data_IF_567641756688
#
_entry.id   IF_567641756688
#
_cell.length_a   1.000
_cell.length_b   1.000
_cell.length_c   1.000
_cell.angle_alpha   90.00
_cell.angle_beta   90.00
_cell.angle_gamma   90.00
#
_symmetry.space_group_name_H-M   'P 1'
#
loop_
_entity.id
_entity.type
_entity.pdbx_description
1 polymer ?
#
# COMPACT_ATOMS: atom_id res chain seq x y z
N UNK A 1 5.33 8.54 -9.92
CA UNK A 1 5.94 7.99 -8.50
C UNK A 1 5.03 6.82 -8.52
N UNK A 2 3.91 6.85 -8.62
CA UNK A 2 3.43 5.56 -7.95
C UNK A 2 4.24 3.86 -8.85
N UNK A 3 4.41 4.22 -10.29
CA UNK A 3 4.48 3.28 -11.14
C UNK A 3 6.01 2.61 -10.66
N UNK A 4 7.11 4.07 -9.81
CA UNK A 4 8.48 3.90 -9.79
C UNK A 4 7.99 3.12 -8.04
N UNK A 5 7.44 3.06 -7.45
CA UNK A 5 7.18 2.44 -6.17
C UNK A 5 7.18 1.39 -6.56
N UNK A 6 6.02 0.71 -7.41
CA UNK A 6 5.76 -0.51 -7.90
C UNK A 6 6.45 -1.45 -8.20
N UNK A 7 7.79 -0.62 -8.85
CA UNK A 7 9.05 -1.52 -9.32
C UNK A 7 9.57 -1.76 -7.93
N UNK A 8 10.01 -0.83 -6.75
CA UNK A 8 10.38 -1.25 -6.37
C UNK A 8 10.03 -2.31 -5.19
N UNK A 9 8.82 -2.30 -5.32
CA UNK A 9 8.04 -3.55 -4.34
C UNK A 9 8.94 -4.95 -5.24
N UNK A 10 8.47 -4.67 -6.44
CA UNK A 10 8.55 -5.69 -7.52
C UNK A 10 10.19 -6.77 -7.32
N UNK A 11 11.22 -5.40 -6.99
CA UNK A 11 12.84 -5.53 -7.12
C UNK A 11 12.54 -6.69 -5.38
N UNK A 12 11.99 -5.45 -4.63
CA UNK A 12 12.14 -6.08 -3.06
C UNK A 12 11.69 -7.70 -3.05
N UNK A 13 10.78 -7.94 -3.88
CA UNK A 13 9.72 -9.44 -3.76
C UNK A 13 10.81 -10.13 -4.62
N UNK A 14 11.58 -10.04 -5.42
CA UNK A 14 12.58 -10.84 -5.87
C UNK A 14 13.84 -10.67 -5.37
N UNK A 15 13.95 -10.45 -4.36
CA UNK A 15 15.29 -10.74 -4.04
C UNK A 15 15.29 -11.71 -2.36
N UNK A 16 13.85 -11.94 -2.22
CA UNK A 16 13.54 -12.23 -1.22
C UNK A 16 12.53 -13.82 -1.16
N UNK A 17 12.33 -14.01 -2.23
CA UNK A 17 11.53 -15.02 -2.77
C UNK A 17 12.89 -16.29 -3.06
N UNK A 18 12.35 -17.40 -2.60
CA UNK A 18 13.83 -18.45 -3.60
C UNK A 18 12.60 -19.64 -4.75
N UNK A 19 11.45 -19.40 -4.83
CA UNK A 19 10.26 -20.35 -5.80
C UNK A 19 10.05 -18.95 -6.82
N UNK A 20 9.51 -19.50 -7.55
CA UNK A 20 8.91 -18.81 -9.38
C UNK A 20 7.71 -18.78 -8.79
N UNK A 21 7.13 -17.55 -8.69
CA UNK A 21 5.87 -16.58 -8.48
C UNK A 21 5.63 -15.85 -9.97
N UNK A 22 4.66 -16.05 -10.13
CA UNK A 22 3.85 -15.19 -10.94
C UNK A 22 3.20 -13.77 -9.68
N UNK A 23 3.44 -12.24 -9.69
CA UNK A 23 2.74 -11.39 -9.50
C UNK A 23 2.07 -10.60 -9.98
N UNK A 24 1.03 -10.36 -9.87
CA UNK A 24 -0.21 -8.99 -10.63
C UNK A 24 -0.68 -7.95 -9.40
N UNK A 25 0.10 -6.87 -10.15
CA UNK A 25 0.05 -5.52 -9.46
C UNK A 25 -1.44 -5.02 -10.21
N UNK A 26 -2.00 -4.66 -9.18
CA UNK A 26 -3.19 -3.60 -9.27
C UNK A 26 -2.82 -2.03 -8.48
N UNK A 27 -2.84 -0.75 -9.31
CA UNK A 27 -2.84 -0.04 -8.81
C UNK A 27 -3.88 0.92 -8.49
N UNK A 28 -4.68 1.03 -7.56
CA UNK A 28 -6.09 1.70 -7.26
C UNK A 28 -5.66 3.22 -7.46
N UNK A 29 -6.85 4.03 -7.37
CA UNK A 29 -6.72 5.25 -7.26
C UNK A 29 -7.28 5.74 -5.66
N UNK A 30 -6.61 6.94 -5.50
CA UNK A 30 -6.63 7.28 -4.32
C UNK A 30 -8.22 7.32 -3.70
N UNK A 31 -8.37 6.44 -2.68
CA UNK A 31 -9.71 7.06 -2.32
C UNK A 31 -9.61 7.73 -0.63
N UNK A 32 -11.18 8.71 -0.21
CA UNK A 32 -11.12 9.19 0.72
C UNK A 32 -11.18 8.08 2.00
N UNK A 33 -11.89 6.93 1.93
CA UNK A 33 -11.28 6.08 3.50
C UNK A 33 -9.73 5.63 3.37
N UNK A 34 -9.11 5.97 2.54
CA UNK A 34 -7.95 5.56 2.68
C UNK A 34 -6.64 6.85 3.40
N UNK A 35 -7.13 7.75 3.38
CA UNK A 35 -6.44 9.65 4.11
C UNK A 35 -6.02 9.37 5.30
N UNK A 36 -6.87 8.85 6.49
CA UNK A 36 -6.64 8.45 7.53
C UNK A 36 -5.20 7.36 8.35
N UNK A 37 -5.15 6.45 7.14
CA UNK A 37 -3.34 5.78 7.31
C UNK A 37 -2.91 6.42 5.59
N UNK A 38 -2.67 7.13 4.92
CA UNK A 38 -2.32 7.66 4.03
C UNK A 38 -0.47 8.47 4.99
N UNK A 39 0.53 7.72 4.05
CA UNK A 39 2.16 8.63 4.50
C UNK A 39 2.30 9.28 3.65
N UNK A 40 1.60 9.61 3.14
CA UNK A 40 1.77 11.36 1.86
C UNK A 40 1.71 12.53 2.78
N UNK A 41 3.29 12.90 3.10
CA UNK A 41 2.93 14.11 3.83
C UNK A 41 2.45 15.14 2.72
N UNK A 42 2.21 16.49 3.32
CA UNK A 42 1.55 17.19 2.52
C UNK A 42 0.72 16.99 1.25
N UNK A 43 -0.29 16.16 1.45
CA UNK A 43 -0.87 15.44 0.38
C UNK A 43 -1.45 16.42 -0.25
N UNK A 44 -1.96 16.71 -1.49
CA UNK A 44 -2.52 18.26 -2.11
C UNK A 44 -4.05 17.95 -2.51
N UNK A 45 -4.49 16.63 -2.30
CA UNK A 45 -5.69 16.05 -2.62
C UNK A 45 -6.53 15.53 -1.32
N UNK A 46 -5.36 15.51 0.18
CA UNK A 46 -6.19 15.00 0.97
C UNK A 46 -7.66 15.58 1.58
N UNK A 47 -8.41 14.69 1.91
CA UNK A 47 -9.67 15.47 2.23
C UNK A 47 -10.08 14.51 3.89
N UNK A 48 -9.13 13.72 4.82
CA UNK A 48 -9.48 13.49 5.91
C UNK A 48 -8.11 13.52 6.34
N UNK A 49 -7.96 13.88 7.76
CA UNK A 49 -6.50 13.85 8.54
C UNK A 49 -5.76 12.51 8.58
N UNK A 50 -4.48 12.50 8.45
CA UNK A 50 -3.76 11.43 9.06
C UNK A 50 -3.77 11.27 10.47
N UNK A 51 -4.49 9.69 10.99
CA UNK A 51 -4.51 9.92 12.13
C UNK A 51 -3.89 8.17 12.61
N UNK A 52 -2.80 7.29 11.41
CA UNK A 52 -1.95 5.71 11.79
C UNK A 52 -1.32 5.40 10.94
N UNK A 53 -0.27 4.93 11.18
CA UNK A 53 0.35 3.89 10.10
C UNK A 53 0.12 2.56 10.24
N UNK A 54 -0.32 2.02 9.03
CA UNK A 54 -0.54 0.66 9.17
C UNK A 54 0.85 -0.13 9.27
N UNK A 55 0.65 -0.81 10.53
CA UNK A 55 1.72 -1.65 10.88
C UNK A 55 1.51 -3.42 10.04
N UNK A 56 1.96 -3.43 9.16
CA UNK A 56 1.99 -4.29 8.36
C UNK A 56 2.08 -5.98 8.94
N UNK A 57 1.28 -7.36 8.61
CA UNK A 57 1.62 -8.29 8.91
C UNK A 57 1.07 -9.07 7.81
N UNK A 58 1.40 -10.43 8.01
CA UNK A 58 1.09 -11.28 7.10
C UNK A 58 -0.63 -11.67 7.13
N UNK A 59 -1.29 -11.36 8.62
CA UNK A 59 -2.55 -11.48 8.33
C UNK A 59 -3.25 -10.53 7.45
N UNK A 60 -2.73 -8.88 7.80
CA UNK A 60 -3.38 -7.49 7.54
C UNK A 60 -3.39 -7.52 5.81
N UNK A 61 -1.84 -7.97 5.38
CA UNK A 61 -1.50 -7.30 4.03
C UNK A 61 -2.46 -8.67 3.10
N UNK A 62 -2.92 -9.74 3.48
CA UNK A 62 -4.14 -10.91 2.83
C UNK A 62 -5.83 -9.94 2.88
N UNK A 63 -5.98 -9.22 3.79
CA UNK A 63 -7.38 -8.88 3.50
C UNK A 63 -7.58 -8.78 2.21
N UNK A 64 -9.27 -8.60 2.51
CA UNK A 64 -9.83 -8.11 1.25
C UNK A 64 -10.13 -6.74 1.48
N UNK A 65 -10.70 -6.53 2.42
CA UNK A 65 -10.57 -5.07 2.62
C UNK A 65 -9.74 -3.96 2.94
N UNK A 66 -9.71 -2.66 2.42
CA UNK A 66 -9.37 -1.60 2.35
C UNK A 66 -9.29 -1.19 3.58
N UNK A 67 -7.36 -1.01 3.91
CA UNK A 67 -6.99 -0.69 5.24
C UNK A 67 -7.78 0.57 5.46
N UNK A 68 -7.72 0.88 6.90
CA UNK A 68 -8.63 2.20 7.49
C UNK A 68 -7.84 2.09 8.91
N UNK A 69 -8.69 2.90 9.69
CA UNK A 69 -8.90 3.15 10.99
C UNK A 69 -9.30 2.26 11.79
N UNK A 70 -10.33 1.36 11.56
CA UNK A 70 -11.11 0.63 11.98
C UNK A 70 -10.79 -0.71 11.45
#
# INVERSE_FOLDING_TARGET
>A
DAHNEMEKVIILLAKNIKRNIEFNFHMDDCKPISCPVCQIENCPVRQKDFVKRVEWTAENVTSVDKHTVE
#
